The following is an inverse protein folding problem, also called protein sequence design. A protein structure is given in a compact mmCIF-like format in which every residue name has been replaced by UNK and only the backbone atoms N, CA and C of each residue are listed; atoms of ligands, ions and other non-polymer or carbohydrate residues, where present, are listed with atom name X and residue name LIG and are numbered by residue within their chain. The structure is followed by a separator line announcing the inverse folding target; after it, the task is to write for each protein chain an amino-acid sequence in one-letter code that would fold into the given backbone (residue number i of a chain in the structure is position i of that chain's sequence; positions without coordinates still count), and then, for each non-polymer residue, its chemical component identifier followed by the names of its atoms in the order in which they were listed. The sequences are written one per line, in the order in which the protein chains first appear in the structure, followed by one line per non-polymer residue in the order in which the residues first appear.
data_IF_086652523865
#
_entry.id   IF_086652523865
#
_cell.length_a   1.000
_cell.length_b   1.000
_cell.length_c   1.000
_cell.angle_alpha   90.00
_cell.angle_beta   90.00
_cell.angle_gamma   90.00
#
_symmetry.space_group_name_H-M   'P 1'
#
loop_
_entity.id
_entity.type
_entity.pdbx_description
1 polymer ?
#
# COMPACT_ATOMS: atom_id res chain seq x y z
N UNK A 1 16.35 9.29 1.76
CA UNK A 1 15.62 10.72 1.97
C UNK A 1 15.45 11.20 1.08
N UNK A 2 14.02 11.88 0.99
CA UNK A 2 13.55 12.98 -0.39
C UNK A 2 14.64 14.07 -0.24
N UNK A 3 14.42 14.69 -2.01
CA UNK A 3 15.57 15.25 -2.04
C UNK A 3 14.16 16.68 -1.90
N UNK A 4 15.31 17.55 -1.07
CA UNK A 4 14.65 18.41 -0.61
C UNK A 4 15.35 19.87 -1.15
N UNK A 5 15.85 19.74 -1.95
CA UNK A 5 16.98 21.09 -3.06
C UNK A 5 16.00 21.53 -3.94
N UNK A 6 15.14 20.62 -4.30
CA UNK A 6 13.48 21.46 -4.80
C UNK A 6 12.92 22.33 -4.65
N UNK A 7 12.77 22.46 -2.89
CA UNK A 7 11.94 23.17 -2.56
C UNK A 7 12.80 24.78 -2.42
N UNK A 8 13.52 24.86 -2.48
CA UNK A 8 14.63 26.09 -2.56
C UNK A 8 14.38 27.20 -3.73
N UNK A 9 14.33 26.06 -4.56
CA UNK A 9 14.52 26.48 -6.68
C UNK A 9 13.24 26.76 -6.58
N UNK A 10 12.03 26.10 -6.24
CA UNK A 10 10.67 25.94 -6.34
C UNK A 10 10.43 27.82 -6.45
N UNK A 11 10.45 28.57 -7.55
CA UNK A 11 9.64 29.85 -7.35
C UNK A 11 8.03 29.75 -7.14
N UNK A 12 7.15 29.21 -7.18
CA UNK A 12 6.02 28.97 -6.77
C UNK A 12 5.83 28.94 -5.77
N UNK A 13 6.44 28.16 -4.67
CA UNK A 13 6.90 28.36 -3.02
C UNK A 13 7.03 28.76 -2.57
N UNK A 14 7.54 30.60 -3.12
CA UNK A 14 8.58 31.56 -2.28
C UNK A 14 7.87 31.93 -1.12
N UNK A 15 6.83 32.00 -0.66
CA UNK A 15 5.79 32.66 0.11
C UNK A 15 5.45 31.68 1.25
N UNK A 16 5.80 30.47 1.43
CA UNK A 16 5.38 29.01 1.95
C UNK A 16 6.40 28.26 2.30
N UNK A 17 7.68 28.29 2.18
CA UNK A 17 9.19 27.32 2.36
C UNK A 17 9.08 27.61 3.40
N UNK A 18 9.17 28.55 4.71
CA UNK A 18 9.05 28.46 5.94
C UNK A 18 8.20 27.74 6.47
N UNK A 19 6.73 27.83 6.34
CA UNK A 19 5.68 27.05 6.47
C UNK A 19 5.95 25.54 6.32
N UNK A 20 5.93 24.99 5.03
CA UNK A 20 6.67 23.91 4.10
C UNK A 20 7.78 23.29 5.32
N UNK A 21 9.06 23.95 5.29
CA UNK A 21 9.95 23.32 6.25
C UNK A 21 9.45 22.94 7.98
N UNK A 22 8.76 23.73 8.45
CA UNK A 22 8.43 23.49 9.42
C UNK A 22 7.71 22.30 9.56
N UNK A 23 6.57 22.18 8.68
CA UNK A 23 5.68 21.00 8.93
C UNK A 23 6.19 19.78 8.28
N UNK A 24 7.36 19.69 7.54
CA UNK A 24 8.73 18.47 6.93
C UNK A 24 8.95 17.95 8.37
N UNK A 25 9.91 19.55 8.64
CA UNK A 25 10.52 18.79 10.36
C UNK A 25 9.78 18.36 11.19
N UNK A 26 8.65 18.73 11.47
CA UNK A 26 7.66 18.29 12.65
C UNK A 26 7.48 16.71 12.03
N UNK A 27 7.15 16.31 10.70
CA UNK A 27 6.52 15.21 10.17
C UNK A 27 7.71 14.09 10.38
N UNK A 28 9.10 14.69 9.81
CA UNK A 28 10.14 13.95 10.09
C UNK A 28 10.41 13.72 11.32
N UNK A 29 10.28 14.40 12.35
CA UNK A 29 10.21 13.85 14.04
C UNK A 29 9.40 13.04 14.48
N UNK A 30 7.97 13.42 14.00
CA UNK A 30 6.87 12.16 14.48
C UNK A 30 7.00 11.08 13.73
N UNK A 31 7.42 10.91 12.29
CA UNK A 31 7.82 9.28 11.85
C UNK A 31 8.98 8.42 12.32
N UNK A 32 9.73 9.32 12.52
CA UNK A 32 10.71 8.98 13.58
C UNK A 32 10.67 8.05 14.87
N UNK A 33 9.38 8.67 15.37
CA UNK A 33 9.47 8.12 16.49
C UNK A 33 8.35 7.04 16.68
N UNK A 34 7.17 6.70 15.43
CA UNK A 34 6.01 6.02 15.21
C UNK A 34 6.68 5.13 14.27
N UNK A 35 7.88 4.93 13.48
CA UNK A 35 7.76 3.74 12.97
C UNK A 35 9.34 3.65 13.29
N UNK A 36 10.44 2.11 13.45
CA UNK A 36 11.46 1.43 13.48
C UNK A 36 12.36 2.10 12.38
N UNK A 37 13.24 2.40 13.25
CA UNK A 37 14.23 2.76 11.79
C UNK A 37 14.49 1.88 11.02
N UNK A 38 15.02 2.22 9.69
CA UNK A 38 15.41 1.44 8.15
C UNK A 38 16.74 0.71 9.17
N UNK A 39 16.58 -0.96 8.80
CA UNK A 39 17.72 -1.59 8.56
C UNK A 39 18.55 -1.95 7.32
N UNK A 40 19.76 -2.19 7.37
CA UNK A 40 20.43 -2.76 6.29
C UNK A 40 19.65 -4.38 5.74
N UNK A 41 19.44 -5.55 6.40
CA UNK A 41 19.63 -6.60 6.19
C UNK A 41 18.64 -7.26 7.42
N UNK A 42 18.10 -7.01 8.55
CA UNK A 42 17.43 -7.69 9.95
C UNK A 42 15.90 -7.72 9.34
N UNK A 43 15.32 -6.78 9.20
CA UNK A 43 13.88 -6.33 8.65
C UNK A 43 13.45 -5.49 7.42
N UNK A 44 12.12 -5.49 7.16
CA UNK A 44 12.14 -5.01 5.76
C UNK A 44 10.62 -4.14 6.84
N UNK A 45 10.33 -2.89 6.37
CA UNK A 45 9.53 -1.86 6.60
C UNK A 45 8.57 -1.94 5.52
N UNK A 46 7.33 -2.89 5.41
CA UNK A 46 6.65 -2.75 4.33
C UNK A 46 5.30 -2.11 4.64
N UNK A 47 4.72 -1.01 4.05
CA UNK A 47 2.81 -0.62 4.22
C UNK A 47 2.49 -0.82 2.62
N UNK A 48 1.44 -0.39 2.45
CA UNK A 48 -0.33 -0.03 1.84
C UNK A 48 -0.41 1.24 2.13
N UNK A 49 -1.09 2.14 1.31
CA UNK A 49 -1.50 3.04 1.31
C UNK A 49 -2.38 3.87 0.16
N UNK A 50 -3.63 3.89 0.31
CA UNK A 50 -4.17 4.26 -0.79
C UNK A 50 -4.39 5.59 -0.37
N UNK A 51 -3.69 6.40 -1.85
CA UNK A 51 -3.96 8.04 -1.87
C UNK A 51 -4.59 8.42 -2.94
N UNK A 52 -5.95 8.54 -2.28
CA UNK A 52 -6.82 9.21 -2.75
C UNK A 52 -7.04 10.03 -4.20
N UNK A 53 -7.10 9.82 -5.22
CA UNK A 53 -7.64 10.29 -6.33
C UNK A 53 -6.01 10.67 -7.08
N UNK A 54 -5.05 9.88 -6.51
CA UNK A 54 -3.47 10.51 -7.28
C UNK A 54 -3.19 10.66 -8.18
N UNK A 55 -3.15 11.64 -8.37
CA UNK A 55 -3.44 12.75 -9.54
C UNK A 55 -4.59 13.26 -10.24
N UNK A 56 -5.50 13.15 -9.63
CA UNK A 56 -6.92 13.75 -10.70
C UNK A 56 -7.28 14.66 -10.32
N UNK A 57 -7.52 15.94 -11.90
CA UNK A 57 -7.01 17.69 -11.32
C UNK A 57 -8.93 17.31 -11.29
N UNK A 58 -9.70 16.51 -11.13
CA UNK A 58 -11.23 16.62 -11.14
C UNK A 58 -11.41 17.16 -9.47
N UNK A 59 -10.79 17.71 -8.55
CA UNK A 59 -10.98 18.31 -7.41
C UNK A 59 -9.64 19.28 -6.97
N UNK A 60 -9.06 19.47 -8.22
CA UNK A 60 -8.28 20.54 -8.41
C UNK A 60 -6.44 20.01 -7.92
N UNK A 61 -5.52 20.78 -8.30
CA UNK A 61 -4.64 20.25 -8.30
C UNK A 61 -4.09 19.86 -7.21
N UNK A 62 -3.29 18.71 -6.87
CA UNK A 62 -2.00 18.88 -5.38
C UNK A 62 -1.21 19.70 -5.50
N UNK A 63 -1.06 20.64 -4.17
CA UNK A 63 -0.08 21.57 -3.66
C UNK A 63 1.32 20.81 -4.40
N UNK A 64 2.28 21.57 -4.35
CA UNK A 64 3.65 20.98 -4.17
C UNK A 64 4.00 20.63 -3.13
N UNK A 65 3.91 21.26 -1.61
CA UNK A 65 4.30 21.06 -0.31
C UNK A 65 3.56 18.66 -0.26
N UNK A 66 2.68 18.95 -1.07
CA UNK A 66 1.77 17.35 -0.45
C UNK A 66 2.34 16.06 -0.90
N UNK A 67 3.51 16.77 -1.85
CA UNK A 67 4.15 15.64 -2.55
C UNK A 67 5.61 15.62 -1.87
N UNK A 68 5.97 16.41 -1.22
CA UNK A 68 7.03 16.56 -0.33
C UNK A 68 6.71 15.49 1.02
N UNK A 69 5.53 16.12 1.52
CA UNK A 69 5.17 15.52 2.36
C UNK A 69 4.47 13.97 2.29
N UNK A 70 4.30 13.65 1.09
CA UNK A 70 3.83 11.89 0.65
C UNK A 70 5.19 11.13 0.32
N UNK A 71 6.67 12.25 -0.10
CA UNK A 71 7.85 11.13 -0.05
C UNK A 71 8.27 10.96 1.38
N UNK A 72 7.96 12.10 2.47
CA UNK A 72 8.60 11.76 3.52
C UNK A 72 7.89 10.81 4.34
N UNK A 73 6.32 10.49 4.21
CA UNK A 73 6.10 9.22 4.77
C UNK A 73 6.46 8.06 3.89
N UNK A 74 6.79 7.76 2.81
CA UNK A 74 6.96 7.32 1.77
C UNK A 74 8.34 6.24 1.98
N UNK A 75 9.67 7.64 2.30
CA UNK A 75 10.79 7.48 2.85
C UNK A 75 10.99 6.62 3.88
N UNK A 76 10.25 6.38 4.95
CA UNK A 76 10.69 5.99 5.90
C UNK A 76 10.10 4.48 5.85
N UNK A 77 9.54 3.86 4.83
CA UNK A 77 9.34 2.59 4.82
C UNK A 77 10.11 1.94 3.57
N UNK A 78 10.50 0.48 3.48
CA UNK A 78 10.97 0.22 2.26
C UNK A 78 10.34 -0.26 0.94
N UNK A 79 9.17 -0.53 1.38
CA UNK A 79 8.12 -0.80 0.79
C UNK A 79 6.93 -0.14 0.56
N UNK A 80 6.30 0.41 -0.36
CA UNK A 80 4.93 0.94 -0.45
C UNK A 80 3.80 0.19 -1.35
N UNK A 81 2.85 -0.05 -1.31
CA UNK A 81 1.75 -0.75 -1.85
C UNK A 81 0.97 0.39 -1.99
N UNK A 82 0.74 1.15 -3.67
CA UNK A 82 0.16 2.63 -3.79
C UNK A 82 -1.35 2.15 -4.70
N UNK A 83 -2.70 2.60 -4.17
CA UNK A 83 -3.87 2.16 -4.85
C UNK A 83 -4.11 3.66 -5.25
N UNK A 84 -4.86 3.88 -6.03
CA UNK A 84 -5.70 5.13 -6.52
C UNK A 84 -4.97 5.68 -7.45
N UNK A 85 -3.36 5.15 -7.95
CA UNK A 85 -2.79 5.84 -8.96
C UNK A 85 -3.30 5.96 -10.52
N UNK A 86 -3.26 7.87 -11.37
CA UNK A 86 -3.91 8.02 -11.88
C UNK A 86 -3.43 7.56 -13.53
N UNK A 87 -4.32 7.82 -14.73
CA UNK A 87 -3.49 7.00 -15.66
C UNK A 87 -2.44 7.23 -16.23
N UNK A 88 -1.91 8.86 -16.07
CA UNK A 88 -0.63 9.49 -16.60
C UNK A 88 0.26 9.22 -15.77
N UNK A 89 0.29 9.09 -14.97
CA UNK A 89 1.75 9.05 -14.24
C UNK A 89 2.34 10.31 -13.82
N UNK A 90 1.85 11.32 -13.69
CA UNK A 90 2.35 12.71 -13.55
C UNK A 90 2.76 13.16 -11.93
N UNK A 91 1.91 12.57 -11.26
CA UNK A 91 1.76 12.86 -10.04
C UNK A 91 2.81 11.55 -9.51
N UNK A 92 2.79 10.21 -9.65
CA UNK A 92 3.69 9.32 -9.43
C UNK A 92 5.05 9.41 -10.04
N UNK A 93 5.25 10.25 -11.10
CA UNK A 93 7.04 10.42 -11.69
C UNK A 93 7.47 11.41 -10.80
N UNK A 94 6.32 12.56 -10.45
CA UNK A 94 7.07 13.97 -9.52
C UNK A 94 7.37 13.30 -8.18
N UNK A 95 6.67 12.38 -7.66
CA UNK A 95 7.14 11.82 -6.12
C UNK A 95 8.46 11.19 -6.30
N UNK A 96 8.44 10.43 -7.02
CA UNK A 96 9.71 9.68 -7.97
C UNK A 96 10.64 10.74 -7.87
N UNK A 97 10.47 11.48 -8.25
CA UNK A 97 11.69 12.87 -8.41
C UNK A 97 11.98 13.48 -7.53
N UNK A 98 11.10 13.48 -6.30
CA UNK A 98 11.76 13.89 -4.58
C UNK A 98 12.37 12.45 -4.02
N UNK A 99 11.73 11.15 -4.09
CA UNK A 99 12.48 10.29 -3.52
C UNK A 99 13.84 10.14 -3.90
N UNK A 100 13.83 10.21 -5.09
CA UNK A 100 15.68 10.11 -5.63
C UNK A 100 15.39 8.92 -6.10
N UNK A 101 16.82 8.69 -6.89
CA UNK A 101 17.62 7.71 -7.71
C UNK A 101 17.77 6.05 -6.97
N UNK A 102 17.59 6.41 -5.38
CA UNK A 102 17.64 5.11 -4.71
C UNK A 102 16.09 4.56 -4.77
N UNK A 103 15.25 4.89 -5.54
CA UNK A 103 13.45 4.66 -5.45
C UNK A 103 13.51 4.06 -7.02
N UNK A 104 12.76 2.62 -7.14
CA UNK A 104 12.17 2.94 -7.78
C UNK A 104 10.51 2.39 -7.83
N UNK A 105 10.16 1.86 -8.98
CA UNK A 105 7.77 2.01 -8.79
C UNK A 105 7.62 0.57 -10.20
N UNK A 106 6.44 -0.21 -9.82
CA UNK A 106 6.42 -0.99 -11.06
C UNK A 106 4.91 -0.86 -10.38
N UNK A 107 4.22 -0.20 -11.93
CA UNK A 107 2.73 0.05 -11.94
C UNK A 107 2.12 -1.06 -12.77
N UNK A 108 0.50 -1.12 -12.53
CA UNK A 108 -0.42 -2.12 -13.29
C UNK A 108 -0.38 -1.61 -14.57
N UNK A 109 -1.29 -2.13 -15.25
CA UNK A 109 -2.32 -1.25 -15.89
C UNK A 109 -3.07 -0.46 -15.98
N UNK A 110 -3.72 0.18 -16.32
CA UNK A 110 -5.06 0.17 -16.48
C UNK A 110 -6.70 -0.03 -15.97
N UNK A 111 -7.35 -0.13 -15.03
CA UNK A 111 -8.48 -0.59 -14.86
C UNK A 111 -9.18 -0.09 -15.65
N UNK A 112 -10.08 -0.23 -16.83
CA UNK A 112 -11.06 0.64 -17.72
C UNK A 112 -12.36 -0.12 -17.21
N UNK A 113 -13.36 0.50 -17.41
CA UNK A 113 -14.71 0.61 -17.31
C UNK A 113 -15.31 1.29 -15.86
N UNK A 114 -16.45 1.45 -16.12
CA UNK A 114 -17.01 2.07 -14.51
C UNK A 114 -16.63 1.54 -13.33
N UNK A 115 -16.55 0.70 -13.20
CA UNK A 115 -16.03 -0.06 -11.64
C UNK A 115 -14.58 -0.12 -11.53
N UNK A 116 -13.75 0.15 -12.28
CA UNK A 116 -12.36 0.60 -12.43
C UNK A 116 -11.67 1.93 -12.47
N UNK A 117 -12.68 2.56 -12.52
CA UNK A 117 -12.12 4.38 -12.63
C UNK A 117 -11.15 4.70 -13.18
N UNK A 118 -10.67 3.98 -14.40
CA UNK A 118 -9.46 4.32 -14.70
C UNK A 118 -8.12 4.39 -13.69
N UNK A 119 -7.78 3.48 -12.70
CA UNK A 119 -7.15 3.40 -12.00
C UNK A 119 -6.07 2.01 -11.96
N UNK A 120 -4.70 2.46 -11.41
CA UNK A 120 -3.68 1.74 -11.34
C UNK A 120 -3.20 1.64 -10.21
N UNK A 121 -2.32 0.46 -9.68
CA UNK A 121 -2.08 0.36 -8.71
C UNK A 121 -0.60 -0.45 -8.96
N UNK A 122 0.37 0.88 -7.79
CA UNK A 122 1.47 0.38 -7.87
C UNK A 122 2.59 0.01 -6.94
N UNK A 123 4.03 -0.61 -7.14
CA UNK A 123 4.49 -0.93 -5.63
C UNK A 123 5.83 0.26 -5.97
N UNK A 124 6.13 0.84 -4.72
CA UNK A 124 7.04 1.76 -4.62
C UNK A 124 8.33 1.35 -3.65
N UNK A 125 9.51 1.04 -3.97
CA UNK A 125 10.34 0.98 -3.64
C UNK A 125 12.20 0.93 -2.81
N UNK A 126 12.73 0.75 -2.09
CA UNK A 126 13.86 1.38 -2.00
C UNK A 126 15.00 0.00 -2.54
N UNK A 127 15.52 0.18 -3.49
CA UNK A 127 16.18 -0.03 -4.99
C UNK A 127 17.45 -0.84 -4.26
N UNK A 128 17.75 -0.39 -2.95
CA UNK A 128 19.62 -0.82 -2.10
C UNK A 128 18.91 -1.84 -1.42
N UNK A 129 17.70 -1.89 -0.99
CA UNK A 129 16.99 -2.97 -0.01
C UNK A 129 16.04 -4.34 -0.74
N UNK A 130 15.48 -3.93 -1.66
CA UNK A 130 14.49 -4.52 -2.31
C UNK A 130 14.62 -4.55 -4.20
N UNK A 131 14.64 -5.50 -4.26
CA UNK A 131 15.15 -6.24 -5.84
C UNK A 131 14.05 -6.81 -6.18
N UNK A 132 13.65 -6.50 -7.66
CA UNK A 132 12.31 -6.67 -8.49
C UNK A 132 12.83 -8.01 -8.98
N UNK A 133 12.05 -9.43 -9.05
CA UNK A 133 12.71 -11.04 -9.43
C UNK A 133 11.89 -11.32 -10.21
N UNK A 134 11.33 -9.96 -11.81
CA UNK A 134 11.08 -10.38 -13.05
C UNK A 134 10.17 -10.76 -13.03
N UNK A 135 8.69 -11.18 -11.94
CA UNK A 135 7.70 -11.54 -12.41
C UNK A 135 6.63 -10.47 -12.27
N UNK A 136 6.30 -10.10 -13.13
CA UNK A 136 4.89 -9.14 -12.93
C UNK A 136 3.49 -9.47 -13.59
N UNK A 137 2.34 -9.60 -13.13
CA UNK A 137 1.05 -9.82 -13.60
C UNK A 137 -0.36 -9.28 -12.72
N UNK A 138 -1.40 -9.26 -14.10
CA UNK A 138 -2.74 -9.12 -13.14
C UNK A 138 -3.54 -10.12 -12.76
N UNK A 139 -3.98 -10.48 -11.74
CA UNK A 139 -5.38 -11.33 -11.27
C UNK A 139 -6.39 -11.33 -12.20
N UNK A 140 -6.59 -12.45 -13.24
CA UNK A 140 -7.66 -12.83 -13.77
C UNK A 140 -7.93 -14.21 -13.68
N UNK A 141 -9.37 -14.09 -12.73
CA UNK A 141 -10.17 -15.06 -12.76
C UNK A 141 -10.56 -16.00 -13.82
N UNK A 142 -10.31 -17.31 -13.78
CA UNK A 142 -10.28 -18.05 -14.99
C UNK A 142 -12.12 -18.80 -14.86
N UNK A 143 -12.39 -18.62 -16.35
CA UNK A 143 -14.00 -18.75 -16.50
C UNK A 143 -14.36 -20.20 -16.58
N UNK A 144 -15.40 -20.30 -15.63
CA UNK A 144 -16.05 -21.55 -15.09
C UNK A 144 -16.98 -21.86 -16.51
N UNK A 145 -17.05 -23.33 -17.03
CA UNK A 145 -17.75 -23.83 -18.18
C UNK A 145 -18.94 -23.83 -17.77
N UNK A 146 -19.57 -22.57 -18.67
CA UNK A 146 -21.30 -22.47 -18.88
C UNK A 146 -21.62 -21.29 -17.94
N UNK A 147 -20.71 -20.99 -17.02
CA UNK A 147 -21.07 -19.31 -16.50
C UNK A 147 -20.34 -18.17 -16.54
N UNK A 148 -20.51 -17.09 -16.79
CA UNK A 148 -19.54 -15.71 -16.19
C UNK A 148 -19.38 -15.13 -16.04
N UNK A 149 -17.69 -15.96 -15.53
CA UNK A 149 -17.39 -15.44 -13.81
C UNK A 149 -16.73 -13.60 -14.06
N UNK A 150 -17.58 -13.14 -13.17
CA UNK A 150 -17.43 -11.96 -12.65
C UNK A 150 -15.82 -11.47 -12.38
N UNK A 151 -15.07 -10.62 -13.38
CA UNK A 151 -13.94 -9.96 -12.74
C UNK A 151 -13.76 -9.26 -11.61
N UNK A 152 -12.57 -8.95 -11.04
CA UNK A 152 -12.76 -7.92 -10.38
C UNK A 152 -13.19 -6.25 -10.69
N UNK A 153 -13.72 -5.34 -9.49
CA UNK A 153 -13.96 -4.25 -10.60
C UNK A 153 -12.95 -3.82 -10.79
N UNK A 154 -11.43 -3.73 -10.22
CA UNK A 154 -9.85 -3.48 -10.01
C UNK A 154 -8.87 -4.59 -10.16
N UNK A 155 -8.29 -4.74 -11.21
CA UNK A 155 -7.36 -6.43 -11.03
C UNK A 155 -6.50 -6.07 -10.59
N UNK A 156 -6.16 -7.46 -9.24
CA UNK A 156 -5.34 -7.19 -8.51
C UNK A 156 -3.88 -7.19 -9.25
N UNK A 157 -3.03 -6.95 -8.39
CA UNK A 157 -1.76 -6.63 -9.46
C UNK A 157 -0.67 -7.54 -8.54
N UNK A 158 -0.21 -8.75 -8.92
CA UNK A 158 0.80 -9.80 -8.25
C UNK A 158 2.34 -9.38 -9.03
N UNK A 159 3.45 -8.98 -8.41
CA UNK A 159 4.72 -8.58 -8.14
C UNK A 159 5.22 -9.40 -7.14
N UNK A 160 6.86 -10.40 -7.79
CA UNK A 160 7.43 -10.80 -7.05
C UNK A 160 8.88 -10.18 -7.00
N UNK A 161 9.54 -10.27 -5.35
CA UNK A 161 10.61 -9.41 -4.85
C UNK A 161 11.44 -10.39 -4.14
N UNK A 162 12.44 -9.54 -3.61
CA UNK A 162 13.44 -10.42 -3.13
C UNK A 162 14.06 -8.86 -2.03
N UNK A 163 14.25 -9.69 -0.79
CA UNK A 163 14.61 -8.56 0.49
C UNK A 163 15.78 -9.42 1.23
N UNK A 164 17.00 -9.08 1.28
CA UNK A 164 17.90 -10.34 1.78
C UNK A 164 17.46 -12.09 1.49
N UNK A 165 16.91 -12.29 2.54
CA UNK A 165 16.75 -13.59 2.34
C UNK A 165 15.27 -14.13 2.16
N UNK A 166 14.44 -13.01 2.49
CA UNK A 166 12.78 -13.10 2.08
C UNK A 166 12.61 -13.00 0.64
N UNK A 167 12.01 -13.99 0.24
CA UNK A 167 11.59 -13.96 -0.89
C UNK A 167 9.78 -14.19 -0.70
N UNK A 168 8.92 -12.68 -1.68
CA UNK A 168 7.47 -12.94 -1.58
C UNK A 168 7.29 -12.76 -2.84
N UNK A 169 5.97 -12.88 -3.04
CA UNK A 169 4.83 -12.93 -3.89
C UNK A 169 3.83 -11.73 -3.45
N UNK A 170 3.82 -10.39 -3.81
CA UNK A 170 3.37 -9.50 -3.10
C UNK A 170 2.01 -9.18 -4.32
N UNK A 171 0.85 -9.05 -3.94
CA UNK A 171 -0.67 -8.37 -4.43
C UNK A 171 -0.49 -6.99 -4.30
N UNK A 172 -1.18 -6.82 -4.65
CA UNK A 172 -2.39 -5.11 -4.06
C UNK A 172 -3.51 -5.23 -4.59
N UNK A 173 -4.32 -4.90 -4.31
CA UNK A 173 -6.03 -4.80 -4.16
C UNK A 173 -6.53 -3.65 -3.91
N UNK A 174 -7.45 -3.66 -5.07
CA UNK A 174 -8.40 -2.44 -4.43
C UNK A 174 -9.65 -2.82 -5.11
N UNK A 175 -10.82 -3.42 -3.80
CA UNK A 175 -11.75 -3.60 -3.76
C UNK A 175 -12.83 -3.57 -3.83
N UNK A 176 -13.87 -3.82 -4.17
CA UNK A 176 -15.12 -2.83 -4.95
C UNK A 176 -15.84 -2.09 -3.99
N UNK A 177 -15.96 -0.82 -4.08
CA UNK A 177 -17.13 0.01 -3.20
C UNK A 177 -18.01 0.08 -3.86
N UNK A 178 -19.25 -0.38 -3.11
CA UNK A 178 -20.48 -0.18 -3.03
C UNK A 178 -21.59 -0.80 -2.05
N UNK A 179 -22.64 0.45 -1.55
CA UNK A 179 -23.12 0.16 -1.18
C UNK A 179 -24.44 -0.84 -1.41
N UNK A 180 -24.95 -1.35 0.04
CA UNK A 180 -25.90 -2.24 0.63
C UNK A 180 -25.69 -3.70 0.73
N UNK A 181 -26.25 -4.04 0.69
CA UNK A 181 -26.41 -5.69 0.36
C UNK A 181 -25.59 -6.01 -1.09
N UNK A 182 -26.22 -6.08 -1.89
CA UNK A 182 -25.37 -6.24 -3.29
C UNK A 182 -24.00 -6.00 -3.56
N UNK A 183 -23.62 -4.32 -2.98
CA UNK A 183 -22.17 -4.22 -2.77
C UNK A 183 -21.17 -4.70 -2.43
N UNK A 184 -22.03 -5.36 -1.03
CA UNK A 184 -21.37 -5.36 0.06
C UNK A 184 -21.23 -7.34 -0.31
N UNK A 185 -21.62 -8.07 -1.05
CA UNK A 185 -21.81 -9.45 -1.71
C UNK A 185 -20.33 -9.11 -2.48
N UNK A 186 -20.89 -8.20 -3.60
CA UNK A 186 -19.65 -8.32 -4.62
C UNK A 186 -18.55 -7.97 -3.96
N UNK A 187 -17.79 -6.99 -3.08
CA UNK A 187 -16.68 -7.22 -2.36
C UNK A 187 -16.38 -8.36 -1.83
N UNK A 188 -17.50 -8.55 -0.87
CA UNK A 188 -17.10 -9.91 -0.28
C UNK A 188 -16.83 -11.28 -1.47
N UNK A 189 -17.34 -11.21 -2.22
CA UNK A 189 -16.84 -12.19 -3.36
C UNK A 189 -15.72 -12.05 -4.07
N UNK A 190 -15.32 -10.78 -4.16
CA UNK A 190 -13.94 -10.58 -4.70
C UNK A 190 -12.66 -10.76 -3.84
N UNK A 191 -12.91 -10.07 -2.81
CA UNK A 191 -11.66 -10.49 -2.04
C UNK A 191 -11.25 -11.47 -1.58
N UNK A 192 -12.86 -13.40 -1.22
CA UNK A 192 -12.09 -14.06 -1.19
C UNK A 192 -12.32 -14.92 -2.55
N UNK A 193 -12.11 -14.74 -3.53
CA UNK A 193 -11.87 -14.92 -4.74
C UNK A 193 -9.97 -14.60 -5.21
N UNK A 194 -9.31 -13.69 -4.90
CA UNK A 194 -8.18 -13.07 -4.42
C UNK A 194 -7.35 -14.12 -3.94
N UNK A 195 -7.95 -14.19 -2.40
CA UNK A 195 -7.52 -14.87 -1.82
C UNK A 195 -7.05 -16.62 -1.85
N UNK A 196 -8.36 -16.93 -2.58
CA UNK A 196 -8.54 -18.45 -3.15
C UNK A 196 -7.80 -18.78 -4.19
N UNK A 197 -7.94 -17.47 -5.19
CA UNK A 197 -6.35 -17.90 -6.50
C UNK A 197 -5.56 -18.01 -5.96
N UNK A 198 -4.89 -17.33 -4.46
CA UNK A 198 -3.04 -17.10 -4.56
C UNK A 198 -3.35 -18.30 -4.03
N UNK A 199 -4.01 -18.87 -2.70
CA UNK A 199 -3.96 -20.16 -2.42
C UNK A 199 -3.34 -21.07 -3.40
N UNK A 200 -4.46 -21.11 -4.11
CA UNK A 200 -4.48 -22.36 -5.28
C UNK A 200 -3.27 -22.11 -6.17
N UNK A 201 -2.54 -20.92 -6.57
CA UNK A 201 -1.11 -20.59 -7.00
C UNK A 201 -0.24 -21.18 -6.03
N UNK A 202 -0.07 -20.41 -4.71
CA UNK A 202 1.04 -21.08 -3.91
C UNK A 202 0.93 -22.56 -4.14
N UNK A 203 0.33 -23.05 -3.82
CA UNK A 203 0.65 -24.85 -3.71
C UNK A 203 0.91 -25.12 -4.98
N UNK A 204 0.28 -24.88 -6.33
CA UNK A 204 0.69 -25.27 -7.51
C UNK A 204 2.26 -25.29 -7.87
N UNK A 205 2.91 -23.65 -7.58
CA UNK A 205 4.03 -23.71 -7.43
C UNK A 205 4.55 -24.42 -6.42
N UNK A 206 4.67 -24.74 -5.34
CA UNK A 206 5.13 -25.85 -4.43
C UNK A 206 5.24 -27.36 -5.10
N UNK A 207 4.17 -27.88 -5.65
CA UNK A 207 4.20 -28.72 -6.43
C UNK A 207 5.15 -28.98 -6.99
N UNK A 208 5.20 -27.45 -8.27
CA UNK A 208 6.15 -27.74 -9.28
C UNK A 208 7.71 -28.01 -8.65
N UNK A 209 7.78 -27.10 -7.89
CA UNK A 209 9.06 -27.35 -7.45
C UNK A 209 9.79 -28.26 -7.06
N UNK A 210 8.57 -29.03 -6.20
CA UNK A 210 8.79 -30.74 -5.62
C UNK A 210 9.19 -31.22 -6.44
N UNK A 211 8.66 -31.27 -7.61
CA UNK A 211 8.60 -32.04 -8.91
C UNK A 211 9.80 -32.33 -9.86
N UNK A 212 10.33 -31.15 -9.85
CA UNK A 212 11.68 -30.80 -10.27
C UNK A 212 12.96 -30.83 -9.79
N UNK A 213 12.88 -30.99 -8.46
CA UNK A 213 14.24 -30.98 -7.56
C UNK A 213 14.17 -32.20 -6.56
N UNK A 214 13.34 -32.80 -6.73
CA UNK A 214 13.50 -33.58 -5.41
C UNK A 214 13.01 -34.34 -4.19
N UNK A 215 13.98 -32.71 -3.55
CA UNK A 215 13.40 -31.92 -2.31
C UNK A 215 13.43 -30.63 -2.80
N UNK A 216 12.25 -30.39 -1.72
CA UNK A 216 12.15 -28.78 -1.64
C UNK A 216 13.08 -28.34 -0.76
N UNK A 217 14.02 -27.56 -0.85
CA UNK A 217 14.65 -26.42 -0.07
C UNK A 217 13.73 -25.50 -0.09
N UNK A 218 12.96 -25.00 2.13
CA UNK A 218 11.90 -24.31 1.94
C UNK A 218 12.21 -22.75 2.07
N UNK A 219 13.67 -22.62 1.69
CA UNK A 219 14.25 -20.86 1.30
C UNK A 219 14.39 -21.13 0.02
N UNK A 220 14.11 -21.78 -1.15
CA UNK A 220 13.14 -21.44 -2.81
C UNK A 220 12.08 -20.85 -2.72
N UNK A 221 11.10 -21.36 -1.45
CA UNK A 221 10.22 -20.82 -1.61
C UNK A 221 9.75 -19.31 -1.43
N UNK A 222 8.51 -18.78 -2.24
CA UNK A 222 8.04 -17.51 -2.02
C UNK A 222 6.76 -17.54 -0.84
N UNK A 223 7.17 -16.42 -0.36
CA UNK A 223 5.63 -16.05 0.70
C UNK A 223 4.58 -15.20 -0.30
N UNK A 224 3.53 -15.50 0.12
CA UNK A 224 2.31 -14.80 -0.66
C UNK A 224 1.90 -13.71 0.33
N UNK A 225 2.17 -12.33 0.11
CA UNK A 225 1.37 -11.67 0.48
C UNK A 225 0.35 -10.51 0.20
N UNK A 226 -0.99 -10.50 0.66
CA UNK A 226 -2.19 -10.09 -0.34
C UNK A 226 -2.73 -8.43 0.72
N UNK A 227 -2.53 -7.05 0.21
CA UNK A 227 -2.69 -6.06 0.75
C UNK A 227 -3.26 -5.10 -0.44
N UNK A 228 -3.82 -3.89 0.36
CA UNK A 228 -4.09 -2.83 -0.08
C UNK A 228 -5.65 -2.31 0.16
N UNK A 229 -6.38 -1.57 -0.10
CA UNK A 229 -7.79 -1.03 0.69
C UNK A 229 -8.86 -2.20 -0.50
N UNK A 230 -9.49 -2.96 0.94
CA UNK A 230 -10.13 -3.35 0.72
C UNK A 230 -11.90 -3.94 0.65
N UNK A 231 -11.99 -1.89 1.40
CA UNK A 231 -13.09 -1.38 1.95
C UNK A 231 -13.79 -2.18 2.98
N UNK A 232 -13.06 -2.97 4.40
CA UNK A 232 -13.47 -3.46 4.77
C UNK A 232 -13.89 -2.52 6.08
N UNK A 233 -14.76 -2.67 6.47
CA UNK A 233 -15.91 -1.53 7.39
C UNK A 233 -15.65 -2.36 8.26
N UNK A 234 -15.81 -3.31 9.08
CA UNK A 234 -15.67 -3.70 10.73
C UNK A 234 -14.63 -5.20 10.59
N UNK A 235 -13.78 -5.48 10.97
CA UNK A 235 -13.63 -6.96 11.24
C UNK A 235 -14.66 -8.33 11.66
N UNK A 236 -15.68 -7.69 12.25
CA UNK A 236 -16.64 -8.84 12.33
C UNK A 236 -17.59 -9.41 10.94
N UNK A 237 -17.09 -8.40 10.24
CA UNK A 237 -17.75 -8.42 8.88
C UNK A 237 -17.51 -9.57 8.01
N UNK A 238 -18.74 -9.90 7.23
CA UNK A 238 -18.33 -11.07 5.98
C UNK A 238 -17.35 -10.59 4.93
N UNK A 239 -16.38 -9.64 4.79
CA UNK A 239 -15.52 -8.87 4.24
C UNK A 239 -14.24 -9.25 4.96
N UNK A 240 -14.25 -9.28 6.08
CA UNK A 240 -13.39 -9.32 6.64
C UNK A 240 -12.82 -10.94 6.74
N UNK A 241 -13.87 -11.64 7.37
CA UNK A 241 -13.76 -13.04 6.90
C UNK A 241 -13.71 -13.84 5.67
N UNK A 242 -14.32 -13.31 4.47
CA UNK A 242 -13.71 -13.66 3.45
C UNK A 242 -12.17 -13.59 3.02
N UNK A 243 -11.19 -12.78 3.44
CA UNK A 243 -9.97 -12.52 3.37
C UNK A 243 -9.49 -13.88 4.32
N UNK A 244 -9.82 -14.12 5.51
CA UNK A 244 -9.30 -15.03 6.38
C UNK A 244 -9.73 -16.18 6.35
N UNK A 245 -11.14 -16.66 6.55
CA UNK A 245 -11.84 -17.78 6.43
C UNK A 245 -11.58 -19.04 5.75
N UNK A 246 -11.17 -20.08 5.67
CA UNK A 246 -11.14 -21.02 4.26
C UNK A 246 -9.87 -20.41 3.69
N UNK A 247 -9.19 -19.50 3.63
CA UNK A 247 -8.34 -19.12 2.74
C UNK A 247 -7.04 -19.48 2.70
N UNK A 248 -6.71 -19.39 4.25
CA UNK A 248 -5.31 -19.53 4.89
C UNK A 248 -4.75 -18.53 5.00
N UNK A 249 -5.18 -17.22 4.72
CA UNK A 249 -4.64 -16.05 4.76
C UNK A 249 -4.31 -15.59 6.35
N UNK A 250 -3.97 -15.22 7.07
CA UNK A 250 -4.01 -14.25 8.32
C UNK A 250 -3.14 -12.87 8.19
N UNK A 251 -4.16 -12.69 9.20
CA UNK A 251 -3.58 -11.17 9.60
C UNK A 251 -2.78 -11.16 10.69
N UNK A 252 -1.29 -10.66 10.54
CA UNK A 252 -0.27 -10.73 11.90
C UNK A 252 -1.57 -10.10 13.04
N UNK A 253 -0.59 -10.60 14.74
CA UNK A 253 -0.95 -10.38 15.78
C UNK A 253 -1.01 -8.76 15.89
N UNK A 254 0.06 -8.49 15.64
CA UNK A 254 0.89 -7.00 15.68
C UNK A 254 -0.03 -6.00 14.67
N UNK A 255 -0.20 -6.22 13.53
CA UNK A 255 -1.49 -5.28 12.84
C UNK A 255 -2.83 -5.09 13.05
N UNK A 256 -3.57 -6.91 13.81
CA UNK A 256 -4.52 -6.35 14.21
C UNK A 256 -4.54 -5.63 15.98
N UNK A 257 -3.46 -5.77 16.83
CA UNK A 257 -3.23 -4.93 18.16
C UNK A 257 -2.83 -2.99 17.54
N UNK A 258 -2.26 -2.89 16.79
CA UNK A 258 -1.50 -1.76 16.34
C UNK A 258 -2.47 -0.85 15.24
N UNK A 259 -3.37 -1.69 14.88
CA UNK A 259 -4.94 -0.89 13.73
C UNK A 259 -5.99 -1.02 14.75
N UNK A 260 -6.37 -0.61 15.68
CA UNK A 260 -7.19 -0.80 16.92
C UNK A 260 -8.37 0.18 16.40
N UNK A 261 -7.84 1.04 15.66
CA UNK A 261 -8.81 2.37 15.68
C UNK A 261 -9.60 2.48 13.93
N UNK A 262 -8.39 1.96 12.90
CA UNK A 262 -9.02 1.89 11.55
C UNK A 262 -7.83 2.81 10.87
N UNK A 263 -8.10 2.68 9.27
CA UNK A 263 -6.93 3.32 8.57
C UNK A 263 -7.72 4.33 7.40
N UNK A 264 -8.96 5.00 8.11
CA UNK A 264 -9.47 6.20 7.53
C UNK A 264 -9.01 6.92 8.37
N UNK A 265 -9.59 8.46 8.04
CA UNK A 265 -8.70 9.38 8.53
C UNK A 265 -10.14 9.81 9.87
N UNK A 266 -11.35 9.34 9.91
CA UNK A 266 -11.91 9.02 11.31
C UNK A 266 -11.63 7.89 11.81
N UNK A 267 -10.76 7.05 11.71
CA UNK A 267 -10.13 5.76 12.17
C UNK A 267 -11.39 5.03 13.30
N UNK A 268 -12.42 5.20 12.27
CA UNK A 268 -13.57 4.23 12.64
C UNK A 268 -13.63 2.89 11.58
N UNK A 269 -12.69 2.92 10.88
CA UNK A 269 -12.76 1.89 9.17
C UNK A 269 -11.42 1.09 9.31
N UNK A 270 -11.49 0.05 8.66
CA UNK A 270 -10.64 -1.07 8.74
C UNK A 270 -10.60 -1.18 7.14
N UNK A 271 -10.49 -0.37 6.25
CA UNK A 271 -10.34 -0.17 4.70
C UNK A 271 -9.29 -1.29 4.22
N UNK A 272 -7.93 -0.90 4.82
CA UNK A 272 -6.64 -1.19 4.58
C UNK A 272 -6.44 -2.46 5.55
N UNK A 273 -5.30 -3.84 4.85
CA UNK A 273 -5.24 -4.95 5.44
C UNK A 273 -3.74 -5.06 4.83
N UNK A 274 -3.08 -5.60 5.59
CA UNK A 274 -1.84 -6.61 5.19
C UNK A 274 -2.07 -8.38 5.51
N UNK A 275 -2.11 -8.73 5.03
CA UNK A 275 -2.95 -10.74 4.89
C UNK A 275 -1.75 -11.45 4.25
N UNK A 276 -1.14 -12.15 5.24
CA UNK A 276 0.11 -13.49 4.52
C UNK A 276 -0.59 -14.47 4.54
N UNK A 277 -0.14 -15.19 3.76
CA UNK A 277 -0.79 -16.70 3.40
C UNK A 277 0.07 -17.87 4.42
N UNK A 278 -0.67 -18.66 5.27
CA UNK A 278 0.46 -19.13 6.12
C UNK A 278 1.20 -20.35 5.42
N UNK A 279 2.23 -19.91 5.35
CA UNK A 279 3.49 -21.10 4.58
C UNK A 279 4.46 -21.06 6.50
N UNK A 280 4.68 -22.54 6.59
CA UNK A 280 5.52 -22.72 7.30
C UNK A 280 7.08 -22.04 7.42
N UNK A 281 7.39 -21.71 8.56
CA UNK A 281 8.95 -21.56 8.61
C UNK A 281 9.38 -19.97 8.09
N UNK A 282 8.97 -19.70 7.15
CA UNK A 282 9.55 -18.18 6.45
C UNK A 282 9.18 -16.90 6.72
N UNK A 283 7.66 -16.66 7.68
CA UNK A 283 7.31 -15.29 7.75
C UNK A 283 7.66 -14.94 9.01
N UNK A 284 8.38 -13.91 9.49
CA UNK A 284 8.20 -13.95 10.98
C UNK A 284 8.05 -12.08 10.68
N UNK A 285 6.95 -12.03 11.24
CA UNK A 285 6.92 -10.66 11.62
C UNK A 285 7.92 -10.11 12.75
N UNK A 286 8.19 -8.59 12.50
CA UNK A 286 8.81 -8.00 13.24
C UNK A 286 7.99 -7.73 14.79
N UNK A 287 8.74 -6.88 15.44
CA UNK A 287 7.51 -6.75 16.81
C UNK A 287 6.94 -5.41 16.51
N UNK A 288 6.89 -4.74 15.45
CA UNK A 288 6.20 -3.31 15.19
C UNK A 288 5.28 -3.59 13.96
N UNK A 289 4.01 -2.79 14.33
CA UNK A 289 3.31 -2.37 13.23
C UNK A 289 2.03 -1.15 13.60
N UNK A 290 1.85 -0.83 12.62
CA UNK A 290 0.37 0.74 13.09
C UNK A 290 0.19 0.99 11.23
N UNK A 291 -0.78 2.22 11.98
CA UNK A 291 -1.31 3.45 11.20
C UNK A 291 -0.64 4.66 11.81
N UNK A 292 0.13 5.18 10.68
CA UNK A 292 0.17 6.52 10.52
C UNK A 292 -0.68 7.61 10.69
N UNK A 293 -0.98 8.25 11.51
CA UNK A 293 -1.66 9.34 11.34
C UNK A 293 -1.04 10.82 10.95
N UNK A 294 -0.87 11.26 10.10
CA UNK A 294 -0.03 12.16 9.24
C UNK A 294 -0.85 13.49 9.80
N UNK A 295 -2.28 13.35 9.75
CA UNK A 295 -3.72 14.81 10.18
C UNK A 295 -2.60 15.35 11.74
N UNK A 296 -2.14 14.68 12.16
CA UNK A 296 -1.71 15.43 13.43
C UNK A 296 -0.61 16.36 13.50
N UNK A 297 0.28 16.27 12.05
CA UNK A 297 1.50 17.26 12.27
C UNK A 297 1.13 17.99 10.62
N UNK A 298 0.37 17.45 9.67
CA UNK A 298 0.51 18.42 8.49
C UNK A 298 -0.71 18.11 8.10
N UNK A 299 -1.39 19.45 7.52
CA UNK A 299 -3.07 19.66 7.44
C UNK A 299 -3.94 19.47 8.31
N UNK A 300 -2.97 20.16 9.85
CA UNK A 300 -4.27 20.03 10.91
C UNK A 300 -5.23 21.03 10.80
N UNK A 301 -6.18 20.93 11.54
CA UNK A 301 -7.34 21.80 11.67
C UNK A 301 -6.56 23.28 11.92
N UNK A 302 -5.69 23.56 12.52
CA UNK A 302 -5.21 24.74 13.32
C UNK A 302 -4.51 25.31 11.72
N UNK A 303 -4.30 24.56 10.74
CA UNK A 303 -3.37 25.26 9.24
C UNK A 303 -4.53 25.56 8.59
N UNK A 304 -6.06 25.74 8.81
CA UNK A 304 -7.32 25.95 8.05
C UNK A 304 -7.06 27.15 7.47
N UNK A 305 -6.48 27.88 8.59
CA UNK A 305 -6.23 29.81 8.15
C UNK A 305 -5.13 29.94 6.82
N UNK A 306 -4.46 29.25 6.76
CA UNK A 306 -3.19 29.44 6.03
C UNK A 306 -3.23 28.31 4.53
N UNK A 307 -4.00 27.49 4.97
CA UNK A 307 -4.70 26.97 3.15
C UNK A 307 -6.01 27.55 3.04
N UNK A 308 -6.78 28.41 3.50
CA UNK A 308 -7.95 28.82 3.12
C UNK A 308 -7.78 29.16 1.29
N UNK A 309 -6.68 30.45 1.55
CA UNK A 309 -6.52 31.35 -0.21
C UNK A 309 -6.21 29.88 -1.12
N UNK A 310 -5.91 28.99 -0.78
CA UNK A 310 -5.58 27.85 -1.93
C UNK A 310 -6.63 26.96 -2.23
N UNK A 311 -7.75 26.42 -1.15
CA UNK A 311 -8.96 25.98 -1.22
C UNK A 311 -9.89 26.67 -2.40
N UNK A 312 -9.35 27.73 -2.50
CA UNK A 312 -10.46 28.76 -4.17
C UNK A 312 -10.11 28.41 -5.35
N UNK A 313 -8.44 27.55 -5.61
CA UNK A 313 -8.12 27.09 -7.00
C UNK A 313 -9.39 26.30 -7.27
N UNK A 314 -9.49 26.33 -8.77
CA UNK A 314 -11.00 25.91 -8.94
C UNK A 314 -10.63 24.58 -9.47
N UNK A 315 -11.12 23.14 -8.94
CA UNK A 315 -11.12 22.05 -9.79
C UNK A 315 -12.78 21.90 -10.11
N UNK A 316 -12.89 21.19 -10.70
CA UNK A 316 -14.38 20.72 -11.56
C UNK A 316 -15.19 20.02 -10.34
N UNK A 317 -15.05 20.19 -9.21
CA UNK A 317 -16.20 20.23 -8.23
C UNK A 317 -15.64 20.83 -7.00
N UNK A 318 -16.66 21.73 -6.22
CA UNK A 318 -16.52 22.69 -5.46
C UNK A 318 -16.14 21.62 -4.10
N UNK A 319 -15.39 22.16 -3.53
CA UNK A 319 -15.78 20.94 -2.08
C UNK A 319 -16.06 21.71 -0.62
N UNK A 320 -16.53 21.38 0.06
CA UNK A 320 -17.48 22.44 0.99
C UNK A 320 -17.17 22.32 1.99
N UNK A 321 -15.65 21.52 2.63
CA UNK A 321 -14.81 21.75 3.81
C UNK A 321 -14.02 21.62 3.27
N UNK A 322 -13.18 22.53 4.31
CA UNK A 322 -11.37 22.12 4.73
C UNK A 322 -11.10 20.56 5.16
N UNK A 323 -12.21 20.22 5.82
CA UNK A 323 -11.36 18.50 5.80
C UNK A 323 -12.02 17.61 4.93
N UNK A 324 -12.75 18.12 3.83
CA UNK A 324 -12.75 17.46 2.38
C UNK A 324 -11.70 17.61 1.76
N UNK A 325 -11.23 18.83 1.49
CA UNK A 325 -10.18 18.99 0.58
C UNK A 325 -8.57 18.96 0.88
N UNK A 326 -8.50 18.39 2.22
CA UNK A 326 -7.33 17.90 2.72
C UNK A 326 -6.83 16.61 2.13
N UNK A 327 -8.17 16.00 2.14
CA UNK A 327 -8.28 14.44 1.80
C UNK A 327 -7.81 14.55 0.14
N UNK A 328 -8.01 15.32 -0.22
CA UNK A 328 -7.48 15.32 -1.83
C UNK A 328 -6.34 16.10 -1.53
N UNK A 329 -5.70 16.30 -1.06
CA UNK A 329 -4.47 16.96 -1.01
C UNK A 329 -3.55 15.75 -0.37
N UNK A 330 -3.87 15.10 0.81
CA UNK A 330 -3.53 13.83 1.23
C UNK A 330 -3.90 12.59 0.77
N UNK A 331 -4.81 12.06 1.43
CA UNK A 331 -5.52 11.00 1.72
C UNK A 331 -6.88 10.83 2.47
N UNK A 332 -7.77 10.27 1.92
CA UNK A 332 -8.44 9.55 3.26
C UNK A 332 -8.59 8.40 3.92
N UNK A 333 -7.31 7.70 3.53
CA UNK A 333 -6.34 6.91 4.33
C UNK A 333 -5.49 7.14 4.67
N UNK A 334 -4.89 6.36 5.78
CA UNK A 334 -3.75 6.39 6.34
C UNK A 334 -2.68 5.19 5.89
N UNK A 335 -1.52 5.32 5.58
CA UNK A 335 -0.59 4.27 5.82
C UNK A 335 -0.63 3.42 7.00
N UNK A 336 -1.42 2.34 6.39
CA UNK A 336 -0.82 1.04 7.15
C UNK A 336 0.46 0.34 7.13
N UNK A 337 1.00 0.21 8.23
CA UNK A 337 2.44 -0.71 7.97
C UNK A 337 2.61 -2.07 8.71
N UNK A 338 3.74 -2.85 8.15
CA UNK A 338 4.19 -3.91 9.30
C UNK A 338 6.21 -4.27 9.20
N UNK A 339 6.73 -4.67 10.36
CA UNK A 339 8.00 -4.93 10.61
C UNK A 339 7.72 -6.23 10.01
N UNK A 340 8.74 -6.64 8.88
CA UNK A 340 9.14 -8.25 8.51
C UNK A 340 10.35 -8.40 8.90
N UNK A 341 10.97 -9.69 9.27
CA UNK A 341 11.92 -9.95 9.70
C UNK A 341 12.46 -10.79 8.10
N UNK A 342 13.61 -10.14 8.02
CA UNK A 342 14.28 -10.70 6.44
C UNK A 342 15.56 -11.25 6.63
N UNK A 343 16.00 -11.83 7.39
CA UNK A 343 17.89 -12.35 8.06
C UNK A 343 17.18 -13.54 8.56
N UNK A 344 17.86 -14.73 7.89
CA UNK A 344 17.26 -15.68 7.91
C UNK A 344 18.72 -16.70 8.15
N UNK A 345 20.11 -16.43 8.23
CA UNK A 345 20.73 -17.03 8.26
C UNK A 345 21.07 -17.71 9.59
N UNK A 346 20.63 -17.07 9.97
CA UNK A 346 21.47 -18.33 11.84
C UNK A 346 20.15 -19.28 11.62
N UNK A 347 18.75 -19.39 11.06
CA UNK A 347 17.98 -20.69 10.76
C UNK A 347 18.45 -21.35 9.96
N UNK A 348 18.87 -20.86 8.54
CA UNK A 348 19.56 -21.59 7.49
C UNK A 348 20.71 -22.49 8.32
N UNK A 349 21.71 -21.97 8.36
CA UNK A 349 22.61 -22.82 9.10
C UNK A 349 22.51 -23.94 10.58
N UNK A 350 21.14 -23.28 11.30
CA UNK A 350 20.45 -24.58 12.09
C UNK A 350 19.83 -25.41 11.04
N UNK A 351 19.50 -25.80 10.07
CA UNK A 351 19.07 -26.56 9.21
C UNK A 351 19.83 -27.06 8.84
N UNK A 352 21.23 -27.19 8.49
CA UNK A 352 22.41 -27.80 7.59
C UNK A 352 23.03 -29.01 8.57
N UNK A 353 22.54 -30.42 8.50
CA UNK A 353 23.15 -31.79 9.24
C UNK A 353 24.07 -31.93 8.30
#
# INVERSE_FOLDING_TARGET
MPYYPGLNYNQNLTDEKIFIRDRLVLLKQELAKSIPQKTVDKTLLLATWNIREFDSEKFGPRLESTYYYIAEIISHFDFVAVQEVRDDLSALKKLMGILGHSWSYIVSDITEGKAGNGERMAFVYDTRKVRFTNMAGELVLPEKKGTKTLQFARTPYIVSFQSSWFKFNITTAHAYYGKGAIGIKRRTDEIRAAALFLKARSIRETKMIKDKKGLINKWDNYSYILLGDFNIIDREDETFKALTKGTNFFIPEGVLKHNLEGTNVKRDKFYDQIAFLKKEDLLEQGSNAGVFDFYDFIFTENDFSHYKKMMKIKGEKNLKSYTEWRTYQMSDHLPLWVELKIDFAKKYLSDIK
#
